data_IF_600327886460
#
_entry.id   IF_600327886460
#
_cell.length_a   1.000
_cell.length_b   1.000
_cell.length_c   1.000
_cell.angle_alpha   90.00
_cell.angle_beta   90.00
_cell.angle_gamma   90.00
#
_symmetry.space_group_name_H-M   'P 1'
#
loop_
_entity.id
_entity.type
_entity.pdbx_description
1 polymer ?
#
# COMPACT_ATOMS: atom_id res chain seq x y z
N UNK A 1 3.67 -1.66 -8.80
CA UNK A 1 4.88 -1.77 -8.18
C UNK A 1 6.37 -2.16 -8.95
N UNK A 2 7.41 -1.59 -9.05
CA UNK A 2 8.60 -1.87 -9.38
C UNK A 2 8.69 -3.45 -9.28
N UNK A 3 9.00 -3.97 -10.23
CA UNK A 3 9.16 -5.59 -10.56
C UNK A 3 10.64 -6.29 -11.49
N UNK A 4 11.50 -6.75 -10.92
CA UNK A 4 12.58 -7.58 -11.88
C UNK A 4 11.91 -9.07 -11.98
N UNK A 5 13.49 -9.39 -13.63
CA UNK A 5 13.25 -10.71 -13.63
C UNK A 5 13.84 -11.66 -12.01
N UNK A 6 13.67 -12.48 -11.93
CA UNK A 6 13.76 -13.09 -10.81
C UNK A 6 13.97 -14.91 -11.46
N UNK A 7 15.56 -15.40 -11.58
CA UNK A 7 16.01 -16.63 -12.39
C UNK A 7 15.35 -17.21 -13.26
N UNK A 8 14.92 -18.34 -13.95
CA UNK A 8 15.03 -18.91 -15.00
C UNK A 8 13.11 -18.95 -15.41
N UNK A 9 12.41 -18.66 -16.38
CA UNK A 9 10.82 -18.50 -16.17
C UNK A 9 10.50 -17.73 -15.87
N UNK A 10 10.13 -16.33 -16.31
CA UNK A 10 9.26 -15.01 -16.67
C UNK A 10 8.90 -14.70 -15.13
N UNK A 11 9.79 -15.27 -13.60
CA UNK A 11 8.87 -14.92 -12.47
C UNK A 11 8.99 -13.54 -12.05
N UNK A 12 8.53 -12.78 -11.77
CA UNK A 12 8.69 -11.41 -11.32
C UNK A 12 8.62 -11.44 -9.89
N UNK A 13 9.87 -10.84 -9.24
CA UNK A 13 9.90 -9.98 -7.67
C UNK A 13 10.02 -8.52 -7.81
N UNK A 14 9.67 -8.34 -6.59
CA UNK A 14 9.63 -6.55 -6.11
C UNK A 14 11.18 -6.18 -6.16
N UNK A 15 11.21 -5.28 -7.18
CA UNK A 15 12.40 -4.47 -7.61
C UNK A 15 12.69 -3.36 -6.49
N UNK A 16 13.43 -4.16 -5.45
CA UNK A 16 13.95 -3.04 -3.52
C UNK A 16 14.58 -1.67 -4.16
N UNK A 17 15.66 -1.90 -4.79
CA UNK A 17 16.52 -0.88 -5.67
C UNK A 17 15.51 0.43 -6.17
N UNK A 18 14.71 0.42 -7.11
CA UNK A 18 13.85 0.86 -7.50
C UNK A 18 12.48 1.55 -6.55
N UNK A 19 12.04 0.76 -5.59
CA UNK A 19 11.65 0.99 -4.58
C UNK A 19 12.14 2.03 -3.77
N UNK A 20 13.31 1.67 -3.58
CA UNK A 20 14.09 2.58 -2.68
C UNK A 20 13.88 3.93 -3.34
N UNK A 21 14.32 4.11 -4.72
CA UNK A 21 14.45 5.14 -5.71
C UNK A 21 13.06 6.07 -5.47
N UNK A 22 12.45 5.14 -5.62
CA UNK A 22 11.00 6.25 -6.00
C UNK A 22 10.46 7.02 -4.37
N UNK A 23 10.50 5.94 -3.59
CA UNK A 23 10.48 6.45 -1.89
C UNK A 23 11.47 8.31 -1.97
N UNK A 24 12.68 7.75 -1.99
CA UNK A 24 13.68 8.71 -1.83
C UNK A 24 13.65 9.87 -2.67
N UNK A 25 13.18 9.51 -3.96
CA UNK A 25 12.97 10.82 -5.39
C UNK A 25 11.24 11.78 -4.72
N UNK A 26 10.94 10.89 -4.12
CA UNK A 26 9.78 11.91 -3.09
C UNK A 26 9.48 12.53 -1.75
N UNK A 27 11.01 12.16 -1.38
CA UNK A 27 10.74 12.25 -0.41
C UNK A 27 12.02 13.14 0.42
N UNK A 28 13.18 13.44 -0.56
CA UNK A 28 14.27 13.65 0.20
C UNK A 28 14.60 15.25 0.56
N UNK A 29 13.56 16.13 0.20
CA UNK A 29 13.29 17.52 0.58
C UNK A 29 12.69 17.66 2.10
N UNK A 30 12.04 16.84 2.10
CA UNK A 30 11.07 16.40 3.68
C UNK A 30 11.92 15.76 4.54
N UNK A 31 11.38 16.83 5.28
CA UNK A 31 12.03 16.05 6.82
C UNK A 31 11.44 14.86 7.14
N UNK A 32 12.12 14.00 7.94
CA UNK A 32 11.20 12.75 8.40
C UNK A 32 10.24 12.28 9.25
N UNK A 33 10.17 13.74 9.90
CA UNK A 33 9.20 14.07 11.07
C UNK A 33 7.81 13.71 10.91
N UNK A 34 7.75 14.94 9.63
CA UNK A 34 6.80 15.41 8.65
C UNK A 34 6.27 14.02 7.59
N UNK A 35 6.63 12.99 7.67
CA UNK A 35 6.51 12.05 6.73
C UNK A 35 6.27 10.79 7.30
N UNK A 36 4.69 9.69 6.98
CA UNK A 36 4.21 8.88 7.78
C UNK A 36 4.20 8.05 6.92
N UNK A 37 4.69 6.50 6.81
CA UNK A 37 4.55 5.27 5.82
C UNK A 37 3.52 4.95 6.67
N UNK A 38 1.96 4.86 5.97
CA UNK A 38 1.11 3.72 6.16
C UNK A 38 1.23 2.47 5.19
N UNK A 39 1.03 1.43 6.53
CA UNK A 39 0.91 0.05 5.44
C UNK A 39 0.00 -0.70 6.35
N UNK A 40 -0.40 -1.63 5.18
CA UNK A 40 -1.89 -2.21 5.64
C UNK A 40 -1.37 -3.64 6.06
N UNK A 41 -2.14 -3.92 7.66
CA UNK A 41 -1.43 -4.80 8.26
C UNK A 41 -2.48 -6.13 7.88
N UNK A 42 -1.54 -6.84 6.93
CA UNK A 42 -1.31 -8.25 6.49
C UNK A 42 -0.97 -9.03 7.06
N UNK A 43 -1.83 -10.16 6.61
CA UNK A 43 -0.74 -11.91 7.15
C UNK A 43 -1.24 -13.23 5.80
N UNK A 44 -0.85 -14.05 6.48
CA UNK A 44 -0.64 -15.30 5.37
C UNK A 44 -2.00 -15.84 5.74
N UNK A 45 -3.02 -15.99 4.81
CA UNK A 45 -4.41 -16.66 4.71
C UNK A 45 -4.22 -18.10 4.71
N UNK A 46 -5.14 -18.34 5.11
CA UNK A 46 -5.10 -20.19 5.31
C UNK A 46 -6.02 -20.22 4.10
N UNK A 47 -5.49 -21.35 3.48
CA UNK A 47 -6.12 -22.02 1.90
C UNK A 47 -5.20 -21.39 0.76
N UNK A 48 -4.06 -20.97 0.81
CA UNK A 48 -3.54 -19.98 -0.20
C UNK A 48 -2.53 -20.84 -0.73
N UNK A 49 -2.08 -20.71 -1.60
CA UNK A 49 -0.71 -21.73 -2.14
C UNK A 49 0.34 -20.89 -1.84
N UNK A 50 1.45 -22.21 -0.66
CA UNK A 50 2.30 -21.61 -0.47
C UNK A 50 3.45 -20.83 -0.92
N UNK A 51 3.67 -21.38 -2.22
CA UNK A 51 4.66 -20.16 -3.12
C UNK A 51 4.39 -19.15 -3.30
N UNK A 52 2.73 -18.58 -3.62
CA UNK A 52 2.35 -17.61 -3.28
C UNK A 52 2.39 -16.37 -2.01
N UNK A 53 1.95 -17.64 -0.72
CA UNK A 53 2.08 -16.91 0.11
C UNK A 53 3.58 -16.13 0.52
N UNK A 54 4.81 -17.41 0.34
CA UNK A 54 6.01 -16.89 0.01
C UNK A 54 6.30 -15.62 -0.42
N UNK A 55 5.92 -15.25 -1.65
CA UNK A 55 6.62 -14.75 -2.64
C UNK A 55 5.43 -13.12 -2.13
N UNK A 56 4.77 -13.29 -1.81
CA UNK A 56 3.43 -12.29 -0.67
C UNK A 56 4.38 -11.17 0.43
N UNK A 57 4.98 -12.90 1.40
CA UNK A 57 5.49 -12.59 2.34
C UNK A 57 7.04 -11.34 1.85
N UNK A 58 7.71 -11.90 0.98
CA UNK A 58 9.05 -11.43 0.31
C UNK A 58 8.67 -9.78 -0.14
N UNK A 59 7.42 -9.76 -0.55
CA UNK A 59 7.65 -8.22 -1.24
C UNK A 59 6.74 -7.17 -0.09
N UNK A 60 6.01 -7.61 1.04
CA UNK A 60 5.57 -7.23 2.71
C UNK A 60 7.21 -6.90 2.72
N UNK A 61 8.06 -7.98 2.98
CA UNK A 61 9.43 -7.61 3.88
C UNK A 61 10.07 -6.73 3.25
N UNK A 62 10.43 -6.60 1.47
CA UNK A 62 11.28 -5.82 1.28
C UNK A 62 9.96 -4.28 1.51
N UNK A 63 9.32 -4.06 1.18
CA UNK A 63 8.67 -2.80 1.78
C UNK A 63 8.96 -2.27 2.98
N UNK A 64 8.75 -2.99 3.96
CA UNK A 64 9.08 -2.70 5.41
C UNK A 64 10.75 -3.06 6.02
N UNK A 65 11.64 -3.41 5.19
CA UNK A 65 12.69 -3.06 4.84
C UNK A 65 13.63 -2.00 4.59
N UNK A 66 13.15 -1.56 3.51
CA UNK A 66 13.27 -0.34 2.84
C UNK A 66 13.26 0.88 4.14
N UNK A 67 11.54 1.14 4.18
CA UNK A 67 11.39 2.17 5.18
C UNK A 67 11.97 2.07 6.43
N UNK A 68 12.35 0.57 6.85
CA UNK A 68 13.13 0.76 8.17
C UNK A 68 14.72 1.25 7.91
N UNK A 69 15.20 0.51 6.61
CA UNK A 69 16.48 0.97 6.32
C UNK A 69 16.43 2.44 6.60
N UNK A 70 15.76 3.20 5.73
CA UNK A 70 15.28 4.51 5.55
C UNK A 70 15.17 5.63 7.20
N UNK A 71 14.81 4.83 7.75
CA UNK A 71 14.51 5.18 9.17
C UNK A 71 13.29 5.75 9.11
N UNK A 72 12.30 5.71 8.47
CA UNK A 72 11.05 6.09 8.27
C UNK A 72 9.91 5.60 9.25
N UNK A 73 9.16 6.75 9.55
CA UNK A 73 7.95 6.15 10.86
C UNK A 73 7.24 5.71 9.95
N UNK A 74 6.97 3.92 10.33
CA UNK A 74 5.52 3.27 9.79
C UNK A 74 4.84 2.99 10.71
N UNK A 75 3.50 2.81 10.16
CA UNK A 75 2.20 2.79 10.81
C UNK A 75 1.30 1.62 10.17
N UNK A 76 0.83 0.86 11.31
CA UNK A 76 -0.08 -0.53 10.21
C UNK A 76 -1.37 -0.57 10.81
N UNK A 77 -2.00 -0.64 9.56
CA UNK A 77 -3.34 -0.58 9.61
C UNK A 77 -4.37 -1.55 9.52
N UNK A 78 -5.38 -1.86 9.99
CA UNK A 78 -5.90 -3.11 9.94
C UNK A 78 -7.00 -3.11 8.74
N UNK A 79 -6.85 -3.82 7.73
CA UNK A 79 -8.39 -4.32 6.72
C UNK A 79 -9.36 -4.04 7.18
N UNK A 80 -9.98 -4.58 8.21
CA UNK A 80 -11.14 -4.45 8.86
C UNK A 80 -11.40 -2.83 9.27
N UNK A 81 -10.75 -2.35 9.65
CA UNK A 81 -10.64 -0.73 10.44
C UNK A 81 -11.27 0.11 9.32
N UNK A 82 -10.04 0.39 8.50
CA UNK A 82 -10.11 1.09 7.36
C UNK A 82 -11.06 1.42 6.40
N UNK A 83 -11.48 -0.90 6.30
CA UNK A 83 -13.09 -0.79 5.11
C UNK A 83 -14.64 -0.29 5.97
N UNK A 84 -14.12 -0.28 7.35
CA UNK A 84 -15.50 -0.68 7.87
C UNK A 84 -15.91 0.99 7.79
N UNK A 85 -14.52 1.95 8.12
CA UNK A 85 -14.83 3.31 8.05
C UNK A 85 -15.15 3.82 6.63
N UNK A 86 -14.98 3.33 5.86
CA UNK A 86 -15.46 4.07 4.00
C UNK A 86 -16.56 2.67 3.47
N UNK A 87 -16.98 2.57 4.41
CA UNK A 87 -18.33 1.50 4.01
C UNK A 87 -18.08 0.04 3.09
N UNK A 88 -16.79 -0.16 2.72
CA UNK A 88 -16.50 -1.02 2.40
C UNK A 88 -16.16 -2.41 2.40
N UNK A 89 -17.04 -2.43 3.84
CA UNK A 89 -17.07 -4.23 4.16
C UNK A 89 -17.93 -4.92 2.74
N UNK A 90 -17.63 -6.29 2.54
CA UNK A 90 -18.48 -6.91 1.79
C UNK A 90 -18.72 -6.27 0.85
N UNK A 91 -18.21 -5.04 0.01
CA UNK A 91 -18.50 -4.59 -1.22
C UNK A 91 -17.67 -5.40 -2.12
N UNK A 92 -18.07 -4.75 -3.67
CA UNK A 92 -17.35 -5.48 -4.55
C UNK A 92 -15.96 -4.69 -4.61
N UNK A 93 -15.04 -5.44 -5.51
CA UNK A 93 -13.45 -5.18 -6.11
C UNK A 93 -13.22 -3.32 -6.79
N UNK A 94 -14.46 -2.90 -7.22
CA UNK A 94 -14.44 -1.98 -7.78
C UNK A 94 -14.60 -0.85 -6.54
N UNK A 95 -15.24 -0.78 -5.77
CA UNK A 95 -15.78 0.43 -4.23
C UNK A 95 -14.94 1.13 -4.01
N UNK A 96 -13.70 0.76 -3.97
CA UNK A 96 -12.42 1.25 -3.51
C UNK A 96 -12.14 2.44 -4.33
N UNK A 97 -12.51 2.16 -5.67
CA UNK A 97 -12.00 3.23 -6.74
C UNK A 97 -13.01 4.23 -6.26
N UNK A 98 -14.29 4.17 -6.67
CA UNK A 98 -15.29 4.66 -6.92
C UNK A 98 -15.58 5.57 -5.34
N UNK A 99 -14.99 5.04 -4.66
CA UNK A 99 -14.86 5.70 -3.29
C UNK A 99 -13.99 6.79 -2.74
N UNK A 100 -12.42 6.44 -3.45
CA UNK A 100 -11.33 7.37 -3.47
C UNK A 100 -11.43 8.53 -4.88
N UNK A 101 -12.39 8.37 -5.32
CA UNK A 101 -12.72 9.12 -6.79
C UNK A 101 -13.84 10.34 -5.93
N UNK A 102 -14.49 9.52 -5.42
CA UNK A 102 -15.80 10.11 -4.53
C UNK A 102 -15.04 11.17 -3.33
N UNK A 103 -14.14 10.51 -3.14
CA UNK A 103 -13.09 12.17 -1.87
C UNK A 103 -12.39 12.31 -2.60
N UNK A 104 -11.65 12.50 -3.27
CA UNK A 104 -10.71 13.26 -4.06
C UNK A 104 -10.81 13.11 -6.12
N UNK A 105 -11.83 13.88 -5.62
CA UNK A 105 -12.19 14.12 -7.41
C UNK A 105 -11.22 13.85 -8.27
N UNK A 106 -9.87 14.92 -7.84
CA UNK A 106 -8.93 15.12 -8.41
C UNK A 106 -7.94 14.34 -9.04
N UNK A 107 -7.94 13.33 -9.05
CA UNK A 107 -6.96 12.14 -9.28
C UNK A 107 -8.36 11.05 -9.80
N UNK A 108 -8.55 11.44 -10.55
CA UNK A 108 -10.34 10.44 -11.43
C UNK A 108 -9.28 9.94 -12.18
N UNK A 109 -8.23 10.96 -13.28
CA UNK A 109 -8.15 10.43 -14.23
C UNK A 109 -7.20 9.60 -14.04
N UNK A 110 -6.18 9.19 -12.72
CA UNK A 110 -5.00 8.28 -12.07
C UNK A 110 -5.66 7.34 -11.81
N UNK A 111 -6.85 7.14 -11.80
CA UNK A 111 -7.87 6.00 -11.18
C UNK A 111 -9.14 5.24 -12.31
N UNK A 112 -8.52 5.98 -13.38
CA UNK A 112 -9.70 5.50 -14.50
C UNK A 112 -9.34 4.31 -15.18
N UNK A 113 -9.00 3.11 -15.30
CA UNK A 113 -8.77 1.62 -15.21
C UNK A 113 -9.07 0.51 -13.76
N UNK A 114 -9.75 -0.41 -14.52
CA UNK A 114 -9.97 -1.35 -13.29
C UNK A 114 -8.42 -1.63 -12.16
N UNK A 115 -7.77 -2.23 -13.32
CA UNK A 115 -6.01 -2.66 -12.65
C UNK A 115 -5.79 -1.28 -11.42
N UNK A 116 -6.25 0.25 -10.94
CA UNK A 116 -6.24 1.23 -10.11
C UNK A 116 -6.91 0.71 -9.07
N UNK A 117 -7.32 -0.37 -8.73
CA UNK A 117 -8.10 -0.50 -7.58
C UNK A 117 -7.03 -0.69 -6.37
N UNK A 118 -5.67 -1.08 -6.60
CA UNK A 118 -4.61 -0.92 -5.30
C UNK A 118 -4.11 0.10 -5.62
N UNK A 119 -4.56 1.23 -6.41
CA UNK A 119 -4.03 2.75 -5.79
C UNK A 119 -4.89 3.26 -4.95
N UNK A 120 -6.26 2.55 -5.66
CA UNK A 120 -7.55 3.33 -4.74
C UNK A 120 -7.34 3.13 -2.96
N UNK A 121 -7.47 1.42 -3.07
CA UNK A 121 -6.73 1.35 -1.43
C UNK A 121 -6.01 1.86 -0.73
N UNK A 122 -4.68 1.91 -1.04
CA UNK A 122 -3.21 2.92 -0.92
C UNK A 122 -4.13 4.06 -0.37
N UNK A 123 -4.74 4.92 -1.50
CA UNK A 123 -5.04 6.35 -0.68
C UNK A 123 -6.22 6.78 0.37
N UNK A 124 -7.06 5.47 0.07
CA UNK A 124 -8.09 4.84 1.25
C UNK A 124 -7.29 4.36 2.80
N UNK A 125 -6.56 3.80 2.36
CA UNK A 125 -5.65 3.80 3.48
C UNK A 125 -4.60 4.57 4.32
N UNK A 126 -4.37 5.60 3.41
CA UNK A 126 -3.61 7.06 3.71
C UNK A 126 -4.37 7.94 4.03
N UNK A 127 -5.45 8.14 3.85
CA UNK A 127 -6.53 8.98 4.17
C UNK A 127 -7.28 8.58 5.90
N UNK A 128 -7.50 7.27 5.35
CA UNK A 128 -8.06 6.56 6.84
C UNK A 128 -6.80 7.27 8.01
N UNK A 129 -6.32 6.64 7.63
CA UNK A 129 -5.08 7.09 9.00
C UNK A 129 -4.65 8.68 8.92
N UNK A 130 -4.96 9.72 8.17
CA UNK A 130 -4.56 11.38 8.33
C UNK A 130 -5.92 11.54 8.88
N UNK A 131 -7.07 10.82 8.56
CA UNK A 131 -8.39 11.50 9.45
C UNK A 131 -8.44 10.82 10.77
N UNK A 132 -7.73 10.22 11.20
CA UNK A 132 -8.11 9.10 12.52
C UNK A 132 -6.95 9.23 13.24
N UNK A 133 -5.94 9.57 12.74
CA UNK A 133 -4.51 8.90 13.51
C UNK A 133 -4.48 10.26 14.81
N UNK A 134 -5.22 11.17 15.06
CA UNK A 134 -5.68 12.24 16.00
C UNK A 134 -6.44 12.03 16.74
N UNK A 135 -7.09 10.84 16.88
CA UNK A 135 -8.37 10.24 17.45
C UNK A 135 -7.64 9.78 18.38
N UNK A 136 -6.47 8.84 18.38
CA UNK A 136 -5.50 8.40 19.69
C UNK A 136 -4.79 9.05 20.80
N UNK A 137 -5.25 10.66 20.88
CA UNK A 137 -4.68 10.86 22.25
C UNK A 137 -5.77 11.09 23.59
#
# INVERSE_FOLDING_TARGET
MPSMAEGKKNKKQVNGAQIYNEIFLRIKDIEKKDIKVVIEQVSAMPGQGVTSMFNFGQSFGVLKGICSAMQLPMYFVRPAKWKKYFNLINSEKDASRTKAIQIFPYISEKLSKKKDSNKADAILIASFFYETYQLED
#
